data_IF_540899720062
#
_entry.id   IF_540899720062
#
_cell.length_a   1.000
_cell.length_b   1.000
_cell.length_c   1.000
_cell.angle_alpha   90.00
_cell.angle_beta   90.00
_cell.angle_gamma   90.00
#
_symmetry.space_group_name_H-M   'P 1'
#
loop_
_entity.id
_entity.type
_entity.pdbx_description
1 polymer ?
#
# COMPACT_ATOMS: atom_id res chain seq x y z
N UNK A 1 15.54 22.77 -3.89
CA UNK A 1 16.33 22.34 -3.57
C UNK A 1 17.49 22.41 -4.65
N UNK A 2 18.18 22.77 -4.42
CA UNK A 2 19.57 22.85 -5.90
C UNK A 2 20.82 21.98 -5.77
N UNK A 3 20.65 20.88 -4.57
CA UNK A 3 22.22 19.97 -4.53
C UNK A 3 21.51 18.61 -4.13
N UNK A 4 22.85 17.74 -4.91
CA UNK A 4 22.70 16.60 -4.65
C UNK A 4 22.73 15.75 -3.55
N UNK A 5 22.82 16.49 -2.37
CA UNK A 5 22.86 16.07 -0.40
C UNK A 5 23.66 15.57 -0.33
N UNK A 6 25.50 15.10 -1.48
CA UNK A 6 26.59 14.81 -1.44
C UNK A 6 27.55 15.45 -0.04
N UNK A 7 27.15 14.55 1.10
CA UNK A 7 27.63 14.67 2.20
C UNK A 7 27.01 15.60 3.50
N UNK A 8 25.76 15.82 3.10
CA UNK A 8 24.45 16.25 4.42
C UNK A 8 24.27 15.54 5.49
N UNK A 9 25.17 15.34 6.42
CA UNK A 9 25.13 14.60 7.47
C UNK A 9 23.77 15.29 8.59
N UNK A 10 23.14 14.91 9.02
CA UNK A 10 22.18 15.05 10.27
C UNK A 10 21.87 13.96 11.10
N UNK A 11 21.69 14.65 12.22
CA UNK A 11 21.72 13.86 13.52
C UNK A 11 20.11 14.12 13.83
N UNK A 12 19.31 14.85 12.79
CA UNK A 12 17.78 14.89 13.00
C UNK A 12 17.11 13.35 12.89
N UNK A 13 16.06 12.49 13.85
CA UNK A 13 15.07 11.54 13.93
C UNK A 13 14.50 12.15 13.09
N UNK A 14 13.87 13.05 12.85
CA UNK A 14 12.83 13.08 11.67
C UNK A 14 12.76 13.11 10.57
N UNK A 15 14.10 13.51 10.23
CA UNK A 15 14.93 13.25 8.89
C UNK A 15 15.28 11.30 8.42
N UNK A 16 15.57 10.92 9.27
CA UNK A 16 16.06 9.30 9.50
C UNK A 16 15.26 8.48 9.20
N UNK A 17 13.72 9.26 10.21
CA UNK A 17 12.66 7.99 10.21
C UNK A 17 11.68 8.49 8.79
N UNK A 18 12.22 9.78 8.10
CA UNK A 18 11.25 9.95 7.02
C UNK A 18 11.60 9.18 5.31
N UNK A 19 12.89 8.39 5.52
CA UNK A 19 13.21 7.96 4.80
C UNK A 19 12.99 6.14 4.94
N UNK A 20 12.77 5.69 6.05
CA UNK A 20 12.79 4.17 6.44
C UNK A 20 11.49 4.24 7.10
N UNK A 21 10.86 4.95 7.14
CA UNK A 21 9.16 5.28 8.07
C UNK A 21 10.29 4.96 9.87
N UNK A 22 10.60 3.97 10.05
CA UNK A 22 11.46 4.18 11.35
C UNK A 22 12.30 2.71 11.00
N UNK A 23 13.46 3.03 11.11
CA UNK A 23 14.44 1.79 11.13
C UNK A 23 14.92 0.73 12.13
N UNK A 24 13.90 1.45 12.89
CA UNK A 24 13.62 -0.07 14.59
C UNK A 24 12.70 -1.13 14.38
N UNK A 25 12.16 -0.67 13.43
CA UNK A 25 11.50 -1.62 12.68
C UNK A 25 11.54 -2.67 11.85
N UNK A 26 12.41 -2.18 11.10
CA UNK A 26 13.27 -2.97 9.77
C UNK A 26 14.02 -3.80 10.25
N UNK A 27 14.78 -4.89 9.80
CA UNK A 27 15.60 -6.31 10.26
C UNK A 27 17.05 -4.73 9.95
N UNK A 28 17.89 -5.61 10.36
CA UNK A 28 19.13 -4.66 9.88
C UNK A 28 19.41 -5.51 8.39
N UNK A 29 19.47 -6.54 7.92
CA UNK A 29 19.92 -6.89 6.33
C UNK A 29 18.96 -5.77 5.79
N UNK A 30 17.33 -5.63 6.15
CA UNK A 30 17.23 -4.81 4.91
C UNK A 30 17.55 -3.41 5.28
N UNK A 31 18.10 -3.04 5.84
CA UNK A 31 18.50 -1.34 6.34
C UNK A 31 19.83 -1.24 5.44
N UNK A 32 20.87 -2.49 5.56
CA UNK A 32 22.07 -2.35 5.06
C UNK A 32 21.75 -2.20 3.76
N UNK A 33 20.59 -3.46 2.90
CA UNK A 33 20.85 -3.55 1.38
C UNK A 33 20.17 -2.25 0.69
N UNK A 34 19.55 -1.45 1.49
CA UNK A 34 18.95 -0.25 1.11
C UNK A 34 19.84 0.89 0.94
N UNK A 35 20.74 1.16 1.89
CA UNK A 35 21.87 1.77 2.38
C UNK A 35 22.75 2.02 1.12
N UNK A 36 23.22 0.25 0.87
CA UNK A 36 23.85 -0.12 -0.26
C UNK A 36 23.22 0.13 -1.65
N UNK A 37 22.16 -0.13 -2.00
CA UNK A 37 21.26 0.41 -2.85
C UNK A 37 21.95 2.28 -3.42
N UNK A 38 21.26 2.99 -2.03
CA UNK A 38 21.10 4.09 -2.50
C UNK A 38 22.46 4.55 -2.86
N UNK A 39 23.57 3.64 -2.11
CA UNK A 39 24.84 4.59 -2.20
C UNK A 39 25.44 4.37 -3.80
N UNK A 40 25.17 3.10 -4.51
CA UNK A 40 25.28 2.66 -5.97
C UNK A 40 24.34 3.41 -6.26
N UNK A 41 23.39 3.90 -6.14
CA UNK A 41 22.39 4.95 -7.35
C UNK A 41 22.83 6.51 -7.30
N UNK A 42 23.03 7.01 -6.25
CA UNK A 42 23.50 8.03 -6.15
C UNK A 42 24.61 8.29 -6.34
N UNK A 43 26.10 7.53 -6.39
CA UNK A 43 27.39 7.64 -5.96
C UNK A 43 27.82 7.08 -7.35
N UNK A 44 27.27 6.27 -8.00
CA UNK A 44 27.80 5.05 -9.16
C UNK A 44 26.97 5.73 -10.04
N UNK A 45 25.71 5.30 -10.28
CA UNK A 45 24.84 5.20 -11.34
C UNK A 45 24.41 6.49 -11.77
N UNK A 46 24.03 7.65 -10.87
CA UNK A 46 23.63 8.79 -11.29
C UNK A 46 25.28 9.54 -12.03
N UNK A 47 25.81 9.25 -11.49
CA UNK A 47 27.31 10.04 -11.80
C UNK A 47 27.87 9.82 -13.17
N UNK A 48 27.55 8.34 -13.60
CA UNK A 48 27.78 7.88 -15.13
C UNK A 48 26.51 8.07 -15.90
N UNK A 49 25.79 8.34 -15.47
CA UNK A 49 24.33 8.52 -16.37
C UNK A 49 24.67 9.88 -17.06
N UNK A 50 24.94 11.09 -15.94
CA UNK A 50 25.37 12.19 -16.46
C UNK A 50 26.29 12.97 -16.96
N UNK A 51 27.10 12.38 -16.37
CA UNK A 51 28.87 12.50 -16.59
C UNK A 51 29.82 11.91 -17.61
N UNK A 52 29.23 10.64 -17.65
CA UNK A 52 29.78 9.73 -18.24
C UNK A 52 29.23 9.38 -19.81
N UNK A 53 28.19 9.13 -19.67
CA UNK A 53 27.26 8.86 -20.90
C UNK A 53 26.45 9.70 -21.62
N UNK A 54 26.29 11.23 -20.69
CA UNK A 54 25.31 12.26 -21.37
C UNK A 54 23.72 11.48 -21.88
N UNK A 55 23.28 10.29 -20.57
CA UNK A 55 22.12 9.99 -21.41
C UNK A 55 21.40 11.24 -21.96
N UNK A 56 20.66 10.76 -22.90
CA UNK A 56 19.21 11.73 -22.87
C UNK A 56 19.76 13.79 -22.94
N UNK A 57 21.01 13.42 -23.18
CA UNK A 57 21.59 14.93 -23.54
C UNK A 57 21.30 15.68 -21.97
N UNK A 58 21.55 15.00 -20.90
CA UNK A 58 21.41 15.34 -19.43
C UNK A 58 21.74 16.87 -19.02
N UNK A 59 23.05 16.84 -20.00
CA UNK A 59 24.36 18.08 -19.37
C UNK A 59 23.08 19.46 -19.89
N UNK A 60 22.23 19.41 -20.58
CA UNK A 60 21.20 20.99 -20.49
C UNK A 60 20.34 21.09 -19.71
N UNK A 61 20.05 20.05 -18.77
CA UNK A 61 19.20 20.46 -17.30
C UNK A 61 20.30 20.12 -16.05
N UNK A 62 19.49 20.63 -15.45
CA UNK A 62 19.93 20.17 -13.50
C UNK A 62 19.81 18.66 -13.49
N UNK A 63 20.65 17.99 -12.69
CA UNK A 63 21.21 16.89 -12.48
C UNK A 63 19.36 16.33 -11.30
N UNK A 64 19.14 17.54 -10.09
CA UNK A 64 17.79 17.08 -9.59
C UNK A 64 16.94 18.08 -9.63
N UNK A 65 15.71 17.71 -10.30
CA UNK A 65 14.57 19.31 -10.54
C UNK A 65 13.26 18.26 -10.67
N UNK A 66 12.55 19.15 -9.75
CA UNK A 66 10.95 18.60 -10.22
C UNK A 66 10.50 18.83 -11.55
N UNK A 67 10.90 20.34 -12.29
CA UNK A 67 10.53 20.47 -13.22
C UNK A 67 10.69 19.68 -14.33
N UNK A 68 9.51 20.11 -15.60
CA UNK A 68 9.61 19.45 -16.76
C UNK A 68 11.01 20.84 -17.88
N UNK A 69 11.01 19.60 -18.81
CA UNK A 69 12.39 20.95 -19.71
C UNK A 69 11.94 20.25 -21.10
N UNK A 70 12.44 21.27 -21.91
CA UNK A 70 12.12 21.40 -23.40
C UNK A 70 13.62 20.47 -23.75
N UNK A 71 13.83 20.07 -25.03
CA UNK A 71 15.39 19.91 -25.34
C UNK A 71 16.03 20.56 -25.44
N UNK A 72 16.17 22.50 -25.42
CA UNK A 72 17.15 23.44 -25.01
C UNK A 72 17.78 22.97 -24.07
N UNK A 73 16.84 22.51 -22.51
CA UNK A 73 17.45 23.12 -21.32
C UNK A 73 15.92 24.46 -20.57
N UNK A 74 15.15 24.76 -21.42
CA UNK A 74 14.27 25.72 -21.05
C UNK A 74 13.30 25.03 -20.23
N UNK A 75 12.41 25.40 -19.57
CA UNK A 75 11.26 24.91 -18.56
C UNK A 75 10.17 24.46 -19.52
N UNK A 76 10.01 23.31 -19.45
CA UNK A 76 8.67 23.22 -20.51
C UNK A 76 7.30 24.07 -20.04
N UNK A 77 6.52 24.53 -20.75
CA UNK A 77 5.28 24.91 -19.83
C UNK A 77 4.38 24.27 -20.70
N UNK A 78 3.53 23.07 -19.18
CA UNK A 78 2.39 22.15 -19.74
C UNK A 78 1.13 23.00 -20.06
N UNK A 79 0.92 24.16 -19.61
CA UNK A 79 -0.17 25.29 -19.92
C UNK A 79 -0.32 25.10 -21.53
N UNK A 80 0.63 25.01 -22.69
CA UNK A 80 0.88 25.04 -23.59
C UNK A 80 0.60 24.05 -24.54
N UNK A 81 0.19 23.05 -23.88
CA UNK A 81 -0.30 21.55 -24.27
C UNK A 81 -1.56 20.65 -24.14
N UNK A 82 -2.27 21.68 -23.13
CA UNK A 82 -3.14 21.10 -22.40
C UNK A 82 -4.27 22.47 -22.83
N UNK A 83 -5.66 21.67 -23.40
CA UNK A 83 -6.53 22.51 -23.67
C UNK A 83 -7.88 22.61 -22.27
N UNK A 84 -8.20 23.65 -22.26
CA UNK A 84 -9.27 23.92 -21.26
C UNK A 84 -10.39 22.70 -21.12
N UNK A 85 -10.43 21.28 -21.63
CA UNK A 85 -10.56 20.12 -20.86
C UNK A 85 -9.59 18.89 -20.22
N UNK A 86 -8.54 19.54 -20.12
CA UNK A 86 -7.71 19.12 -19.82
C UNK A 86 -6.95 17.67 -20.92
N UNK A 87 -7.66 18.12 -22.31
CA UNK A 87 -6.82 17.03 -22.83
C UNK A 87 -5.46 17.32 -23.74
N UNK A 88 -4.39 16.73 -23.90
CA UNK A 88 -3.03 17.19 -24.56
C UNK A 88 -3.53 17.48 -25.95
N UNK A 89 -3.04 18.13 -26.09
CA UNK A 89 -3.52 18.40 -27.88
C UNK A 89 -2.11 18.21 -28.54
N UNK A 90 -2.24 17.57 -29.24
CA UNK A 90 -1.56 16.47 -30.32
C UNK A 90 -0.23 17.20 -31.06
N UNK A 91 -1.14 18.43 -31.53
CA UNK A 91 -0.45 19.24 -32.52
C UNK A 91 0.33 20.31 -32.17
N UNK A 92 -0.39 20.82 -30.48
CA UNK A 92 0.42 21.69 -29.72
C UNK A 92 1.91 20.86 -29.55
N UNK A 93 1.55 19.62 -28.43
CA UNK A 93 2.48 19.14 -28.32
C UNK A 93 4.14 18.26 -29.31
N UNK A 94 3.37 17.96 -30.73
CA UNK A 94 3.99 17.24 -31.66
C UNK A 94 5.03 18.83 -32.05
N UNK A 95 4.49 19.93 -31.81
CA UNK A 95 5.33 21.19 -32.59
C UNK A 95 5.96 21.59 -31.30
N UNK A 96 5.70 21.93 -29.66
CA UNK A 96 6.56 22.01 -28.76
C UNK A 96 7.60 20.68 -28.46
N UNK A 97 7.44 19.29 -29.33
CA UNK A 97 8.69 18.70 -28.33
C UNK A 97 8.06 17.07 -27.62
N UNK A 98 9.05 16.70 -27.28
CA UNK A 98 9.32 15.77 -26.31
C UNK A 98 9.51 16.30 -25.32
N UNK A 99 8.64 16.33 -24.25
CA UNK A 99 9.23 16.55 -22.50
C UNK A 99 10.55 15.40 -21.68
N UNK A 100 11.21 16.30 -21.40
CA UNK A 100 12.33 16.04 -20.72
C UNK A 100 12.03 15.78 -18.98
N UNK A 101 13.13 14.93 -18.43
CA UNK A 101 12.70 14.89 -17.09
C UNK A 101 14.11 14.98 -16.78
N UNK A 102 14.76 15.93 -15.63
CA UNK A 102 15.98 15.00 -14.82
C UNK A 102 16.03 13.75 -14.70
N UNK A 103 17.76 14.16 -15.02
CA UNK A 103 17.87 12.61 -14.94
C UNK A 103 17.85 11.59 -13.84
N UNK A 104 17.73 12.22 -12.65
CA UNK A 104 17.64 11.78 -11.24
C UNK A 104 15.99 11.16 -11.10
N UNK A 105 15.18 11.79 -11.72
CA UNK A 105 13.58 10.85 -11.97
C UNK A 105 13.61 10.20 -12.93
N UNK A 106 14.08 10.41 -13.98
CA UNK A 106 14.09 9.47 -15.15
C UNK A 106 14.71 7.92 -14.68
N UNK A 107 15.75 8.32 -14.12
CA UNK A 107 16.34 6.76 -13.41
C UNK A 107 15.54 6.48 -11.99
N UNK A 108 15.01 7.04 -11.03
CA UNK A 108 14.20 6.74 -10.41
C UNK A 108 12.89 5.93 -10.89
N UNK A 109 12.52 6.21 -11.75
CA UNK A 109 11.11 5.55 -12.54
C UNK A 109 11.89 4.30 -13.33
N UNK A 110 12.79 4.63 -13.94
CA UNK A 110 13.63 3.19 -14.41
C UNK A 110 13.40 1.72 -13.42
N UNK A 111 14.29 2.47 -12.30
CA UNK A 111 14.72 1.56 -11.31
C UNK A 111 13.32 0.98 -10.36
N UNK A 112 12.14 1.76 -10.71
CA UNK A 112 10.85 1.48 -10.06
C UNK A 112 10.31 0.78 -10.60
N UNK A 113 10.10 0.87 -11.86
CA UNK A 113 9.77 -0.26 -12.97
C UNK A 113 10.62 -1.57 -12.73
N UNK A 114 11.57 -1.49 -12.94
CA UNK A 114 12.59 -2.72 -12.27
C UNK A 114 12.30 -3.39 -10.95
N UNK A 115 12.08 -2.37 -10.11
CA UNK A 115 11.90 -3.40 -8.67
C UNK A 115 10.27 -4.09 -8.83
N UNK A 116 9.71 -3.31 -9.33
CA UNK A 116 8.50 -4.54 -9.44
C UNK A 116 8.40 -5.62 -10.23
N UNK A 117 8.99 -6.13 -10.90
CA UNK A 117 9.57 -6.92 -11.66
C UNK A 117 10.57 -8.28 -11.01
N UNK A 118 11.47 -7.02 -10.41
CA UNK A 118 12.06 -8.06 -9.45
C UNK A 118 11.17 -8.62 -7.99
N UNK A 119 10.50 -7.88 -7.42
CA UNK A 119 9.71 -8.00 -6.39
C UNK A 119 8.81 -9.40 -6.78
N UNK A 120 8.37 -9.66 -8.03
CA UNK A 120 7.53 -10.89 -8.72
C UNK A 120 8.76 -12.22 -8.52
N UNK A 121 9.81 -11.44 -9.30
CA UNK A 121 10.67 -12.51 -9.64
C UNK A 121 11.58 -13.12 -8.24
N UNK A 122 11.89 -12.47 -6.99
CA UNK A 122 12.39 -12.47 -5.89
C UNK A 122 11.05 -13.57 -5.12
N UNK A 123 9.83 -13.12 -4.86
CA UNK A 123 8.96 -13.52 -4.72
C UNK A 123 8.63 -15.43 -4.92
N UNK A 124 8.87 -15.05 -6.24
CA UNK A 124 8.42 -17.00 -7.20
C UNK A 124 9.60 -17.25 -6.97
N UNK A 125 10.79 -16.55 -7.11
CA UNK A 125 12.32 -17.66 -6.98
C UNK A 125 12.53 -18.21 -5.43
N UNK A 126 12.50 -17.21 -4.37
CA UNK A 126 12.83 -17.60 -2.75
C UNK A 126 11.49 -18.22 -2.10
N UNK A 127 10.28 -17.73 -2.20
CA UNK A 127 9.41 -17.73 -1.51
C UNK A 127 8.38 -18.84 -2.02
N UNK A 128 8.26 -19.14 -3.05
CA UNK A 128 7.57 -19.92 -4.06
C UNK A 128 7.35 -21.46 -3.70
N UNK A 129 8.54 -21.82 -3.44
CA UNK A 129 8.22 -23.34 -2.58
C UNK A 129 7.84 -23.44 -1.45
N UNK A 130 7.99 -22.33 -0.76
CA UNK A 130 7.22 -22.12 0.96
C UNK A 130 5.90 -22.16 0.66
N UNK A 131 5.23 -21.00 0.07
CA UNK A 131 4.00 -20.51 -0.25
C UNK A 131 3.20 -21.89 -0.94
N UNK A 132 3.65 -22.57 -1.83
CA UNK A 132 3.31 -23.56 -2.53
C UNK A 132 2.80 -25.01 -1.04
N UNK A 133 3.79 -25.23 -0.63
CA UNK A 133 4.02 -25.92 0.64
C UNK A 133 2.69 -25.57 1.20
N UNK A 134 2.77 -24.57 2.15
CA UNK A 134 1.78 -23.83 2.88
C UNK A 134 0.76 -23.78 2.42
N UNK A 135 0.35 -23.34 1.29
CA UNK A 135 -1.39 -23.70 0.56
C UNK A 135 -1.45 -24.89 0.57
N UNK A 136 -0.75 -25.80 0.16
CA UNK A 136 -0.79 -27.20 0.29
C UNK A 136 -1.06 -27.99 1.23
N UNK A 137 -0.31 -27.32 2.63
CA UNK A 137 -0.55 -27.96 4.08
C UNK A 137 -1.88 -27.35 4.87
N UNK A 138 -2.41 -26.38 4.35
CA UNK A 138 -3.50 -25.65 4.80
C UNK A 138 -4.82 -26.53 4.15
N UNK A 139 -4.85 -27.13 3.08
CA UNK A 139 -6.04 -27.79 2.60
C UNK A 139 -5.72 -29.60 3.00
N UNK A 140 -4.66 -29.93 3.72
CA UNK A 140 -4.51 -31.29 4.49
C UNK A 140 -4.35 -31.50 6.19
N UNK A 141 -3.85 -29.96 6.40
CA UNK A 141 -3.43 -30.31 8.31
C UNK A 141 -4.99 -30.34 8.92
N UNK A 142 -4.87 -31.35 9.54
CA UNK A 142 -5.52 -31.81 10.52
C UNK A 142 -6.22 -30.82 11.43
N UNK A 143 -7.26 -30.08 11.48
CA UNK A 143 -7.47 -29.26 12.12
C UNK A 143 -7.18 -29.40 14.27
N UNK A 144 -6.45 -27.85 14.32
CA UNK A 144 -5.90 -28.44 15.76
C UNK A 144 -6.92 -28.24 16.80
N UNK A 145 -6.61 -28.30 18.12
CA UNK A 145 -7.48 -28.84 18.91
C UNK A 145 -8.36 -27.55 19.02
N UNK A 146 -7.83 -26.61 19.18
CA UNK A 146 -8.24 -24.81 18.66
C UNK A 146 -9.30 -24.88 17.63
N UNK A 147 -8.99 -25.45 16.24
CA UNK A 147 -9.78 -25.24 15.36
C UNK A 147 -10.80 -26.22 15.49
N UNK A 148 -10.68 -27.46 15.92
CA UNK A 148 -12.02 -28.50 16.43
C UNK A 148 -12.89 -27.56 17.22
N UNK A 149 -12.37 -27.33 18.75
CA UNK A 149 -12.96 -26.40 19.06
C UNK A 149 -13.91 -25.42 18.97
N UNK A 150 -13.42 -24.52 17.74
CA UNK A 150 -13.71 -23.16 17.03
C UNK A 150 -15.17 -23.78 16.00
N UNK A 151 -15.04 -25.18 15.48
CA UNK A 151 -15.50 -25.74 14.80
C UNK A 151 -17.72 -25.57 15.24
N UNK A 152 -17.54 -25.76 16.88
CA UNK A 152 -18.76 -25.35 17.27
C UNK A 152 -19.22 -24.39 17.00
N UNK A 153 -18.85 -23.18 16.33
CA UNK A 153 -19.26 -22.12 16.03
C UNK A 153 -19.39 -22.00 14.62
N UNK A 154 -20.84 -21.44 14.17
CA UNK A 154 -20.97 -21.15 12.97
C UNK A 154 -20.41 -20.11 12.39
N UNK A 155 -19.55 -20.63 11.04
CA UNK A 155 -18.96 -19.73 10.16
C UNK A 155 -19.37 -18.61 10.22
N UNK A 156 -18.97 -17.11 9.91
CA UNK A 156 -19.46 -15.91 9.67
C UNK A 156 -19.77 -15.90 7.77
N UNK A 157 -21.01 -15.40 7.96
CA UNK A 157 -21.76 -15.68 6.38
C UNK A 157 -21.02 -14.85 5.56
N UNK A 158 -20.13 -15.67 4.67
CA UNK A 158 -19.01 -14.68 3.25
C UNK A 158 -19.92 -14.04 2.82
N UNK A 159 -21.17 -14.01 2.32
CA UNK A 159 -22.19 -13.67 1.21
C UNK A 159 -21.87 -12.23 1.68
N UNK A 160 -22.11 -11.63 2.81
CA UNK A 160 -22.06 -10.16 2.94
C UNK A 160 -20.57 -9.39 2.41
N UNK A 161 -19.82 -9.88 2.45
CA UNK A 161 -18.59 -10.10 1.95
C UNK A 161 -17.77 -9.86 0.46
N UNK A 162 -18.18 -11.02 -0.05
CA UNK A 162 -19.04 -10.82 -2.08
C UNK A 162 -20.28 -9.72 -2.33
N UNK A 163 -21.15 -9.69 -1.33
CA UNK A 163 -22.30 -8.49 -2.11
C UNK A 163 -21.66 -7.40 -1.69
N UNK A 164 -21.09 -6.82 -0.75
CA UNK A 164 -20.63 -5.38 -0.70
C UNK A 164 -19.16 -5.31 -1.59
N UNK A 165 -18.32 -6.69 -2.35
CA UNK A 165 -17.41 -6.38 -2.78
C UNK A 165 -17.98 -6.02 -4.73
N UNK A 166 -18.86 -6.86 -4.63
CA UNK A 166 -19.59 -7.00 -6.13
C UNK A 166 -20.36 -5.55 -6.30
N UNK A 167 -21.18 -4.82 -5.20
CA UNK A 167 -21.75 -3.79 -5.28
C UNK A 167 -20.50 -2.41 -5.40
N UNK A 168 -19.32 -2.69 -4.75
CA UNK A 168 -18.18 -1.51 -5.09
C UNK A 168 -17.51 -1.22 -6.17
N UNK A 169 -17.36 -2.92 -6.93
CA UNK A 169 -16.88 -2.95 -8.22
C UNK A 169 -18.06 -2.52 -9.51
N UNK A 170 -19.47 -2.57 -8.94
CA UNK A 170 -20.07 -2.39 -10.11
C UNK A 170 -20.72 -0.52 -9.75
N UNK A 171 -20.78 -0.17 -8.70
CA UNK A 171 -20.77 1.39 -8.37
C UNK A 171 -20.10 1.69 -9.51
N UNK A 172 -18.22 1.73 -9.41
CA UNK A 172 -16.75 1.92 -9.89
C UNK A 172 -17.00 2.11 -11.28
N UNK A 173 -17.45 0.71 -11.61
CA UNK A 173 -17.59 0.94 -12.83
C UNK A 173 -18.62 1.48 -13.77
N UNK A 174 -19.99 1.72 -13.07
CA UNK A 174 -20.95 2.57 -13.48
C UNK A 174 -20.49 4.26 -13.56
N UNK A 175 -19.81 4.46 -12.79
CA UNK A 175 -19.00 5.80 -12.49
C UNK A 175 -18.45 5.92 -13.44
N UNK A 176 -17.58 4.81 -13.87
CA UNK A 176 -16.40 4.96 -15.39
C UNK A 176 -17.11 5.05 -16.45
N UNK A 177 -18.72 4.54 -16.77
CA UNK A 177 -19.40 4.67 -17.91
C UNK A 177 -20.33 5.90 -17.99
N UNK A 178 -21.13 5.87 -16.93
CA UNK A 178 -21.80 7.68 -16.95
C UNK A 178 -20.66 9.14 -16.59
N UNK A 179 -19.55 8.89 -15.90
CA UNK A 179 -18.86 10.03 -15.75
C UNK A 179 -18.06 9.92 -16.73
N UNK A 180 -18.19 9.61 -18.27
CA UNK A 180 -16.83 9.51 -18.63
C UNK A 180 -16.04 10.97 -19.19
N UNK A 181 -17.17 11.91 -18.90
CA UNK A 181 -16.39 13.24 -19.46
C UNK A 181 -15.69 13.69 -17.70
N UNK A 182 -15.91 13.39 -17.10
CA UNK A 182 -15.01 13.43 -15.84
C UNK A 182 -13.81 12.72 -15.43
N UNK A 183 -14.58 11.48 -15.17
CA UNK A 183 -13.51 10.41 -14.52
C UNK A 183 -12.36 9.67 -15.62
N UNK A 184 -12.45 10.21 -17.04
CA UNK A 184 -11.33 9.78 -18.68
C UNK A 184 -10.86 8.78 -17.91
N UNK A 185 -11.13 7.70 -16.96
CA UNK A 185 -10.62 6.46 -16.86
C UNK A 185 -11.24 5.50 -17.95
N UNK A 186 -11.06 4.98 -18.94
CA UNK A 186 -11.71 3.64 -19.75
C UNK A 186 -11.96 2.76 -18.52
N UNK A 187 -13.00 2.02 -18.94
CA UNK A 187 -13.99 1.05 -18.03
C UNK A 187 -13.11 -0.17 -17.64
N UNK A 188 -12.04 -0.62 -18.87
CA UNK A 188 -10.74 -1.38 -18.86
C UNK A 188 -9.79 -1.71 -18.25
N UNK A 189 -9.83 -0.22 -17.65
CA UNK A 189 -8.15 0.48 -17.26
C UNK A 189 -9.19 -0.08 -15.73
N UNK A 190 -10.22 -0.32 -15.02
CA UNK A 190 -10.42 -0.29 -13.88
C UNK A 190 -10.02 -1.48 -13.31
N UNK A 191 -10.85 -2.51 -14.63
CA UNK A 191 -10.58 -3.98 -14.36
C UNK A 191 -9.63 -4.54 -14.30
N UNK A 192 -8.41 -3.78 -15.25
CA UNK A 192 -7.11 -3.78 -14.95
C UNK A 192 -6.28 -3.52 -14.31
N UNK A 193 -6.83 -2.44 -13.28
CA UNK A 193 -6.09 -2.16 -12.00
C UNK A 193 -6.55 -2.93 -10.92
N UNK A 194 -7.70 -3.47 -10.81
CA UNK A 194 -8.21 -4.66 -9.86
C UNK A 194 -7.30 -6.01 -9.94
N UNK A 195 -7.04 -6.30 -10.74
CA UNK A 195 -6.53 -7.74 -11.59
C UNK A 195 -4.84 -7.29 -10.93
N UNK A 196 -4.46 -6.68 -11.58
CA UNK A 196 -2.77 -6.04 -10.48
C UNK A 196 -2.71 -5.31 -9.72
N UNK A 197 -3.92 -5.11 -8.62
CA UNK A 197 -3.82 -5.44 -7.41
C UNK A 197 -3.84 -6.45 -6.62
N UNK A 198 -4.85 -7.41 -7.09
CA UNK A 198 -4.82 -8.79 -6.72
C UNK A 198 -3.40 -9.48 -6.76
N UNK A 199 -2.90 -9.92 -8.38
CA UNK A 199 -1.66 -9.92 -8.45
C UNK A 199 -0.47 -9.65 -7.18
N UNK A 200 -0.46 -8.34 -7.50
CA UNK A 200 0.69 -7.85 -6.55
C UNK A 200 0.23 -7.81 -5.22
N UNK A 201 -0.86 -7.99 -5.08
CA UNK A 201 -0.84 -8.17 -2.76
C UNK A 201 -0.32 -9.05 -2.37
N UNK A 202 -0.36 -10.78 -3.27
CA UNK A 202 1.20 -11.48 -2.46
C UNK A 202 2.22 -11.49 -1.82
N UNK A 203 3.04 -10.57 -3.54
CA UNK A 203 3.65 -10.52 -3.32
C UNK A 203 4.53 -9.42 -2.39
N UNK A 204 3.89 -8.20 -2.83
CA UNK A 204 3.81 -7.01 -1.66
C UNK A 204 3.67 -7.77 -0.18
N UNK A 205 3.04 -8.36 0.09
CA UNK A 205 2.53 -8.81 1.60
C UNK A 205 3.48 -9.45 2.59
N UNK A 206 4.09 -10.52 1.45
CA UNK A 206 5.26 -10.95 1.88
C UNK A 206 6.45 -10.49 2.10
N UNK A 207 7.21 -9.32 1.28
CA UNK A 207 8.06 -8.80 1.16
C UNK A 207 7.98 -6.97 2.71
N UNK A 208 6.47 -6.90 2.66
CA UNK A 208 6.20 -5.95 3.52
C UNK A 208 6.51 -7.24 5.20
N UNK A 209 6.13 -8.40 5.28
CA UNK A 209 6.23 -9.01 6.35
C UNK A 209 7.04 -9.42 7.08
N UNK A 210 8.25 -9.65 5.96
CA UNK A 210 9.57 -9.56 6.12
C UNK A 210 10.54 -8.78 6.13
N UNK A 211 10.54 -7.54 6.00
CA UNK A 211 11.56 -6.29 5.74
C UNK A 211 10.84 -5.36 6.25
N UNK A 212 9.58 -5.72 6.71
CA UNK A 212 8.61 -4.09 7.13
C UNK A 212 9.12 -3.00 6.25
N UNK A 213 9.23 -3.38 4.57
CA UNK A 213 9.29 -2.04 4.03
C UNK A 213 8.34 -2.20 3.00
N UNK A 214 7.36 -0.75 2.74
CA UNK A 214 6.20 -1.44 2.05
C UNK A 214 6.77 -0.34 0.82
N UNK A 215 6.47 -1.19 -0.49
CA UNK A 215 6.82 -0.86 -1.93
C UNK A 215 5.21 0.04 -2.51
N UNK A 216 5.88 1.48 -2.35
CA UNK A 216 4.51 2.67 -2.57
C UNK A 216 4.41 2.96 -3.83
N UNK A 217 4.93 2.49 -5.04
CA UNK A 217 5.30 2.37 -6.47
C UNK A 217 3.93 2.04 -7.15
N UNK A 218 3.26 1.03 -6.57
CA UNK A 218 1.62 0.87 -7.02
C UNK A 218 0.77 2.23 -7.04
N UNK A 219 0.90 3.08 -6.14
CA UNK A 219 0.06 4.11 -6.25
C UNK A 219 0.69 5.03 -7.15
N UNK A 220 2.12 4.79 -7.62
CA UNK A 220 2.46 6.13 -8.70
C UNK A 220 2.00 5.69 -10.02
N UNK A 221 2.08 4.60 -10.26
CA UNK A 221 1.27 3.77 -11.15
C UNK A 221 -0.24 3.92 -11.67
N UNK A 222 -1.50 4.52 -10.65
CA UNK A 222 -2.08 4.63 -10.79
C UNK A 222 -2.29 6.28 -11.00
N UNK A 223 -1.54 7.25 -10.31
CA UNK A 223 -1.00 8.61 -10.70
C UNK A 223 -0.77 9.00 -12.18
N UNK A 224 -0.40 7.92 -12.96
CA UNK A 224 -0.19 7.98 -14.46
C UNK A 224 -1.24 8.10 -15.35
N UNK A 225 -2.66 6.73 -14.52
CA UNK A 225 -3.80 6.68 -15.36
C UNK A 225 -4.19 8.34 -15.02
N UNK A 226 -4.21 8.54 -13.45
CA UNK A 226 -5.39 9.65 -13.35
C UNK A 226 -4.62 11.48 -13.49
N UNK A 227 -3.52 11.18 -14.48
CA UNK A 227 -2.71 12.40 -15.27
C UNK A 227 -3.81 13.09 -16.15
N UNK A 228 -4.80 12.22 -16.15
CA UNK A 228 -6.19 12.72 -17.41
C UNK A 228 -7.19 13.37 -16.40
N UNK A 229 -7.75 13.03 -14.92
CA UNK A 229 -8.28 13.85 -14.43
C UNK A 229 -8.64 15.51 -14.02
N UNK A 230 -9.67 16.29 -14.36
CA UNK A 230 -9.65 17.63 -14.51
C UNK A 230 -9.84 18.27 -13.02
N UNK A 231 -8.16 18.68 -12.26
CA UNK A 231 -8.03 19.81 -11.27
C UNK A 231 -9.65 19.39 -10.18
N UNK A 232 -11.17 19.95 -10.80
CA UNK A 232 -12.13 20.30 -9.89
C UNK A 232 -12.58 18.72 -9.20
N UNK A 233 -12.37 17.46 -10.29
CA UNK A 233 -12.25 16.21 -9.94
C UNK A 233 -11.89 15.78 -8.80
N UNK A 234 -10.21 15.76 -9.23
CA UNK A 234 -8.79 15.46 -8.56
C UNK A 234 -9.21 16.12 -7.29
N UNK A 235 -9.74 17.83 -7.19
CA UNK A 235 -9.55 18.30 -5.93
C UNK A 235 -10.93 17.67 -5.06
N UNK A 236 -12.16 17.12 -5.69
CA UNK A 236 -13.18 16.83 -5.09
C UNK A 236 -12.55 15.21 -4.20
N UNK A 237 -11.67 14.68 -5.44
CA UNK A 237 -11.49 13.07 -4.45
C UNK A 237 -10.11 13.21 -3.46
N UNK A 238 -9.11 14.09 -3.81
CA UNK A 238 -8.48 14.64 -2.91
C UNK A 238 -8.60 15.07 -1.53
N UNK A 239 -9.94 15.99 -1.84
CA UNK A 239 -10.61 16.45 -0.57
C UNK A 239 -11.35 15.57 0.05
N UNK A 240 -12.18 14.51 -0.72
CA UNK A 240 -13.07 13.46 -0.27
C UNK A 240 -11.60 12.46 0.63
N UNK A 241 -10.81 11.74 -0.13
CA UNK A 241 -9.78 11.26 0.33
C UNK A 241 -9.03 12.12 1.59
N UNK A 242 -8.76 12.90 1.45
CA UNK A 242 -8.34 13.83 3.19
C UNK A 242 -9.25 13.98 3.94
N UNK A 243 -10.64 13.86 3.57
CA UNK A 243 -11.49 13.92 4.94
C UNK A 243 -12.12 12.67 5.18
N UNK A 244 -12.52 12.02 4.45
CA UNK A 244 -12.51 10.01 4.65
C UNK A 244 -11.12 9.82 5.32
N UNK A 245 -9.86 9.98 4.76
CA UNK A 245 -8.66 9.67 5.76
C UNK A 245 -8.76 10.27 7.46
N UNK A 246 -8.82 11.48 7.23
CA UNK A 246 -9.11 12.35 8.68
C UNK A 246 -10.30 11.31 9.51
N UNK A 247 -11.56 11.42 8.81
CA UNK A 247 -12.60 10.55 9.44
C UNK A 247 -12.21 9.42 9.75
N UNK A 248 -11.75 8.25 9.24
CA UNK A 248 -11.01 6.62 9.50
C UNK A 248 -9.98 7.25 10.54
N UNK A 249 -9.36 7.95 10.42
CA UNK A 249 -8.55 8.42 11.78
C UNK A 249 -8.80 8.30 12.60
N UNK A 250 -10.03 9.57 12.86
CA UNK A 250 -10.88 9.87 14.00
C UNK A 250 -11.44 8.60 14.37
N UNK A 251 -12.34 7.60 13.22
CA UNK A 251 -13.31 6.46 14.01
C UNK A 251 -11.84 5.72 14.35
N UNK A 252 -10.93 5.56 14.07
CA UNK A 252 -9.91 4.58 14.92
C UNK A 252 -9.38 4.57 15.97
N UNK A 253 -8.87 5.79 16.39
CA UNK A 253 -8.87 7.01 17.51
C UNK A 253 -10.13 6.91 18.05
N UNK A 254 -11.88 7.23 17.77
CA UNK A 254 -12.12 7.09 18.76
C UNK A 254 -12.50 5.54 18.88
N UNK A 255 -12.67 4.72 18.43
CA UNK A 255 -12.33 3.11 19.02
C UNK A 255 -11.61 3.20 19.73
N UNK A 256 -10.24 3.48 19.86
CA UNK A 256 -9.15 2.76 20.59
C UNK A 256 -9.15 3.85 22.43
N UNK A 257 -9.99 5.36 21.63
CA UNK A 257 -10.30 5.95 23.20
C UNK A 257 -11.36 5.11 24.23
N UNK A 258 -12.67 4.74 23.04
CA UNK A 258 -13.61 4.14 23.65
C UNK A 258 -13.08 2.65 24.59
N UNK A 259 -12.12 2.01 23.65
CA UNK A 259 -11.72 1.16 24.29
C UNK A 259 -10.98 1.02 25.81
N UNK A 260 -9.95 2.21 25.56
CA UNK A 260 -9.66 2.32 26.95
C UNK A 260 -10.40 2.77 28.26
N UNK A 261 -11.77 3.53 28.14
CA UNK A 261 -12.56 4.12 28.78
C UNK A 261 -13.58 2.87 28.76
N UNK A 262 -13.71 1.97 28.32
CA UNK A 262 -14.48 0.66 28.52
C UNK A 262 -13.70 -0.23 29.54
N UNK A 263 -12.33 -0.04 29.27
CA UNK A 263 -11.33 -0.69 30.20
C UNK A 263 -11.28 -0.42 31.46
N UNK A 264 -11.79 0.76 32.06
CA UNK A 264 -11.29 1.59 33.26
C UNK A 264 -12.50 1.47 33.89
N UNK A 265 -13.82 1.64 32.99
CA UNK A 265 -15.97 1.75 33.32
C UNK A 265 -16.09 0.58 33.71
N UNK A 266 -15.85 -0.68 32.81
CA UNK A 266 -16.65 -1.69 33.12
C UNK A 266 -15.25 -2.98 33.34
N UNK A 267 -13.93 -3.07 32.47
CA UNK A 267 -13.23 -4.11 33.07
C UNK A 267 -12.99 -4.16 34.51
N UNK A 268 -12.00 -3.03 34.76
CA UNK A 268 -11.44 -3.21 35.99
C UNK A 268 -12.60 -3.23 36.96
N UNK A 269 -14.07 -2.48 36.98
CA UNK A 269 -14.91 -3.28 37.96
C UNK A 269 -15.84 -4.47 37.46
N UNK A 270 -15.29 -5.25 36.58
CA UNK A 270 -16.04 -6.25 36.38
C UNK A 270 -17.76 -6.60 35.86
N UNK A 271 -18.19 -5.42 35.56
CA UNK A 271 -19.61 -4.84 35.14
C UNK A 271 -19.41 -5.32 33.51
N UNK A 272 -20.58 -6.12 32.77
CA UNK A 272 -20.75 -6.95 31.94
C UNK A 272 -21.96 -5.68 31.30
N UNK A 273 -22.47 -5.16 30.40
CA UNK A 273 -23.56 -4.75 29.75
C UNK A 273 -23.92 -5.69 29.19
N UNK A 274 -25.25 -5.47 28.79
CA UNK A 274 -25.82 -6.29 27.98
C UNK A 274 -27.04 -5.64 26.68
N UNK A 275 -25.90 -5.89 25.35
CA UNK A 275 -26.81 -5.11 24.18
C UNK A 275 -26.68 -5.78 23.40
N UNK A 276 -27.47 -5.55 22.41
CA UNK A 276 -27.29 -6.26 21.19
C UNK A 276 -25.86 -6.72 20.36
N UNK A 277 -26.05 -8.10 20.27
CA UNK A 277 -24.88 -8.59 20.12
C UNK A 277 -23.99 -8.93 21.24
N UNK A 278 -24.19 -8.98 22.32
CA UNK A 278 -23.20 -9.01 23.73
C UNK A 278 -24.33 -9.82 24.54
N UNK A 279 -24.86 -11.13 24.32
CA UNK A 279 -25.60 -11.92 24.73
C UNK A 279 -24.62 -12.90 25.44
N UNK A 280 -23.82 -12.71 25.95
CA UNK A 280 -22.98 -13.97 26.71
C UNK A 280 -21.56 -14.13 25.81
N UNK A 281 -20.76 -14.74 26.61
CA UNK A 281 -20.03 -15.60 25.20
C UNK A 281 -20.65 -17.03 25.01
N UNK A 282 -20.84 -16.98 23.93
CA UNK A 282 -21.98 -17.77 23.39
C UNK A 282 -20.48 -19.11 23.57
N UNK A 283 -19.52 -19.56 24.16
CA UNK A 283 -18.79 -20.55 24.81
C UNK A 283 -19.12 -21.14 25.86
N UNK A 284 -19.96 -22.00 26.21
CA UNK A 284 -19.51 -22.46 27.57
C UNK A 284 -18.22 -23.28 27.70
N UNK A 285 -17.29 -23.20 26.78
CA UNK A 285 -15.96 -23.57 27.12
C UNK A 285 -14.38 -22.81 27.69
N UNK A 286 -15.19 -21.63 27.37
CA UNK A 286 -14.17 -20.65 27.93
C UNK A 286 -14.31 -20.04 29.48
N UNK A 287 -15.35 -20.74 29.99
CA UNK A 287 -15.31 -20.23 31.32
C UNK A 287 -14.47 -21.30 31.99
N UNK A 288 -14.15 -22.91 31.43
CA UNK A 288 -13.83 -24.09 31.87
C UNK A 288 -12.02 -23.88 32.17
N UNK A 289 -11.78 -24.32 33.58
CA UNK A 289 -10.71 -24.66 33.78
C UNK A 289 -9.59 -24.68 33.27
N UNK A 290 -8.44 -24.32 32.88
CA UNK A 290 -7.46 -24.70 31.86
C UNK A 290 -6.57 -25.87 32.22
N UNK A 291 -6.38 -25.63 33.93
CA UNK A 291 -5.22 -25.84 35.06
C UNK A 291 -5.46 -27.87 34.51
N UNK A 292 -3.95 -28.67 34.41
CA UNK A 292 -4.05 -29.77 34.23
C UNK A 292 -4.62 -30.51 35.79
N UNK A 293 -5.77 -31.07 35.12
CA UNK A 293 -6.06 -31.84 36.20
C UNK A 293 -7.34 -31.60 37.25
N UNK A 294 -8.13 -30.96 36.70
CA UNK A 294 -9.23 -30.48 37.27
C UNK A 294 -10.53 -30.64 36.42
N UNK A 295 -10.95 -31.79 37.48
CA UNK A 295 -12.24 -32.94 37.19
C UNK A 295 -13.38 -31.69 37.84
N UNK A 296 -14.35 -31.40 36.70
CA UNK A 296 -15.68 -30.62 36.93
C UNK A 296 -16.83 -31.51 37.43
N UNK A 297 -16.73 -33.05 37.07
CA UNK A 297 -17.50 -33.45 37.54
C UNK A 297 -18.43 -34.40 36.36
N UNK A 298 -19.12 -35.05 36.81
CA UNK A 298 -19.89 -36.13 35.26
C UNK A 298 -21.00 -35.05 34.01
N UNK A 299 -21.20 -33.77 35.12
CA UNK A 299 -22.59 -33.10 34.47
C UNK A 299 -22.14 -31.54 33.79
N UNK A 300 -20.68 -31.86 33.51
CA UNK A 300 -19.63 -30.37 33.24
C UNK A 300 -19.79 -30.52 31.92
N UNK A 301 -19.74 -29.22 30.79
CA UNK A 301 -19.80 -29.41 29.58
C UNK A 301 -17.97 -29.40 29.07
N UNK A 302 -17.08 -29.25 30.26
CA UNK A 302 -15.92 -28.62 30.09
C UNK A 302 -14.83 -29.81 30.11
N UNK A 303 -13.85 -30.10 29.07
CA UNK A 303 -13.21 -31.50 28.91
C UNK A 303 -11.94 -31.15 30.09
N UNK A 304 -11.59 -32.90 30.40
CA UNK A 304 -10.38 -32.65 31.32
C UNK A 304 -9.34 -32.53 30.80
N UNK A 305 -8.25 -31.70 31.02
CA UNK A 305 -7.03 -31.41 30.52
C UNK A 305 -5.81 -32.28 31.05
#
# INVERSE_FOLDING_TARGET
>A
MQGLGIGAFTLDWATVSSYLFSPLISPFFATVNIFFGYVLFVYVMLPIAYWGFNLYNTKTFPIFSTNLFMSNGTIYDITSIVNDQFMINMDAYSKAGKVNLSIFFALCYGLSFATITATVTHVGIFYGKEIYQRFRASRKEKPDIHTRLMKKYDDIPGRWFYSLMALSISVSLLLCTILKHEVQLPWWGLIFALGMAFIFTLPISIITATTNQAIAFLSDFKLGHYMKIPPKSMFLVQWWVRYNYILSAALDAGVAFMGVVLYFSLTMEMKSIHWWGITGEHCPLASCPTAKGVNLGTDSICPVF
#
